data_IF_476767015220
#
_entry.id   IF_476767015220
#
_cell.length_a   1.000
_cell.length_b   1.000
_cell.length_c   1.000
_cell.angle_alpha   90.00
_cell.angle_beta   90.00
_cell.angle_gamma   90.00
#
_symmetry.space_group_name_H-M   'P 1'
#
loop_
_entity.id
_entity.type
_entity.pdbx_description
1 polymer ?
#
# COMPACT_ATOMS: atom_id res chain seq x y z
N UNK A 1 -4.09 -5.55 -22.79
CA UNK A 1 -3.85 -6.69 -23.30
C UNK A 1 -5.27 -7.56 -23.04
N UNK A 2 -5.73 -8.33 -24.06
CA UNK A 2 -6.71 -9.36 -24.34
C UNK A 2 -6.70 -10.49 -23.10
N UNK A 3 -6.89 -11.03 -22.08
CA UNK A 3 -6.40 -11.74 -20.95
C UNK A 3 -5.60 -11.59 -19.88
N UNK A 4 -5.59 -10.03 -19.60
CA UNK A 4 -5.16 -9.53 -18.41
C UNK A 4 -6.17 -8.60 -18.08
N UNK A 5 -6.21 -9.25 -16.94
CA UNK A 5 -7.76 -8.31 -16.13
C UNK A 5 -7.00 -6.96 -15.46
N UNK A 6 -6.14 -7.04 -15.06
CA UNK A 6 -5.24 -5.32 -14.49
C UNK A 6 -4.45 -4.66 -15.66
N UNK A 7 -4.77 -3.71 -15.50
CA UNK A 7 -3.92 -2.63 -16.31
C UNK A 7 -2.16 -3.09 -16.15
N UNK A 8 -1.38 -3.54 -16.78
CA UNK A 8 -0.01 -3.87 -16.64
C UNK A 8 1.07 -2.56 -17.93
N UNK A 9 1.89 -2.31 -17.84
CA UNK A 9 2.93 -1.68 -17.99
C UNK A 9 3.72 -2.51 -18.92
N UNK A 10 4.29 -2.07 -19.99
CA UNK A 10 5.26 -2.70 -21.09
C UNK A 10 6.18 -1.23 -21.55
N UNK A 11 7.50 -1.58 -21.03
CA UNK A 11 8.68 -0.17 -21.79
C UNK A 11 9.31 -1.19 -22.42
N UNK A 12 9.79 -0.78 -24.02
CA UNK A 12 10.52 -1.55 -24.83
C UNK A 12 10.52 -2.89 -24.43
N UNK A 13 9.18 -3.28 -24.41
CA UNK A 13 8.74 -4.97 -24.68
C UNK A 13 8.95 -5.87 -23.20
N UNK A 14 9.36 -5.23 -22.31
CA UNK A 14 9.65 -5.77 -21.04
C UNK A 14 8.61 -5.18 -19.71
N UNK A 15 7.79 -6.19 -18.90
CA UNK A 15 6.59 -5.93 -18.39
C UNK A 15 7.24 -4.89 -16.87
N UNK A 16 7.11 -4.63 -16.83
CA UNK A 16 6.93 -3.26 -15.48
C UNK A 16 6.15 -3.26 -14.45
N UNK A 17 6.49 -3.49 -13.11
CA UNK A 17 5.88 -3.69 -11.87
C UNK A 17 6.18 -2.08 -11.32
N UNK A 18 4.57 -1.62 -11.18
CA UNK A 18 4.64 -0.36 -10.95
C UNK A 18 4.96 -0.28 -9.63
N UNK A 19 5.89 0.49 -8.89
CA UNK A 19 5.75 0.98 -7.32
C UNK A 19 6.02 2.51 -7.34
N UNK A 20 5.29 3.19 -6.37
CA UNK A 20 5.25 4.71 -5.88
C UNK A 20 4.26 5.47 -5.68
N UNK A 21 3.90 6.66 -5.52
CA UNK A 21 3.35 7.05 -4.87
C UNK A 21 2.19 8.27 -5.10
N UNK A 22 1.33 8.54 -5.01
CA UNK A 22 0.89 10.40 -5.67
C UNK A 22 1.56 11.29 -5.00
N UNK A 23 1.63 12.25 -5.86
CA UNK A 23 2.18 13.58 -5.29
C UNK A 23 0.88 14.61 -5.53
N UNK A 24 0.20 15.23 -4.26
CA UNK A 24 -0.80 16.05 -4.24
C UNK A 24 -0.60 17.52 -4.85
N UNK A 25 0.14 18.30 -3.89
CA UNK A 25 0.39 19.51 -3.72
C UNK A 25 1.63 19.36 -3.83
N UNK A 26 2.64 20.37 -4.65
CA UNK A 26 4.20 19.96 -4.15
C UNK A 26 4.24 20.66 -3.13
N UNK A 27 4.11 22.16 -2.27
CA UNK A 27 4.00 22.76 -1.25
C UNK A 27 3.07 24.17 -1.42
N UNK A 28 1.91 23.73 -0.53
CA UNK A 28 1.20 24.30 -0.26
C UNK A 28 1.19 26.68 -0.41
N UNK A 29 2.04 26.93 -0.91
CA UNK A 29 2.43 28.35 -2.20
C UNK A 29 3.49 27.76 -2.56
N UNK A 30 2.85 26.90 -3.53
CA UNK A 30 3.98 26.30 -4.83
C UNK A 30 5.30 26.49 -4.43
N UNK A 31 6.11 26.68 -3.72
CA UNK A 31 7.68 27.11 -4.37
C UNK A 31 8.69 25.83 -4.10
N UNK A 32 8.54 25.02 -4.99
CA UNK A 32 9.01 23.96 -5.15
C UNK A 32 9.88 24.13 -6.58
N UNK A 33 10.93 25.46 -7.11
CA UNK A 33 11.30 24.89 -7.83
C UNK A 33 13.07 25.13 -7.68
N UNK A 34 13.87 24.45 -8.64
CA UNK A 34 15.12 24.14 -8.00
C UNK A 34 15.26 23.18 -6.83
N UNK A 35 15.99 23.37 -6.20
CA UNK A 35 16.17 22.21 -5.28
C UNK A 35 15.03 21.38 -4.59
N UNK A 36 14.12 22.35 -4.59
CA UNK A 36 12.99 21.53 -3.88
C UNK A 36 12.49 20.20 -4.96
N UNK A 37 12.18 20.31 -6.24
CA UNK A 37 11.77 19.69 -6.94
C UNK A 37 13.18 18.20 -6.92
N UNK A 38 14.70 18.96 -7.18
CA UNK A 38 15.50 17.46 -7.38
C UNK A 38 15.27 16.78 -5.82
N UNK A 39 15.23 17.58 -4.63
CA UNK A 39 15.30 17.05 -3.46
C UNK A 39 14.18 15.65 -3.26
N UNK A 40 12.58 15.99 -4.01
CA UNK A 40 11.95 15.58 -3.50
C UNK A 40 11.30 13.90 -4.93
N UNK A 41 12.26 14.26 -5.91
CA UNK A 41 11.97 12.99 -6.91
C UNK A 41 13.57 12.32 -6.64
N UNK A 42 14.39 12.64 -6.42
CA UNK A 42 15.48 12.40 -5.60
C UNK A 42 15.19 11.01 -4.51
N UNK A 43 14.50 11.72 -3.34
CA UNK A 43 13.99 10.84 -2.26
C UNK A 43 13.12 10.01 -3.11
N UNK A 44 12.41 10.03 -3.82
CA UNK A 44 11.13 8.97 -4.62
C UNK A 44 11.96 7.96 -5.03
N UNK A 45 13.21 8.40 -5.65
CA UNK A 45 13.82 7.12 -6.69
C UNK A 45 15.11 6.78 -5.19
N UNK A 46 15.16 7.06 -4.57
CA UNK A 46 15.76 6.27 -3.84
C UNK A 46 15.08 5.30 -2.53
N UNK A 47 13.60 5.97 -2.63
CA UNK A 47 13.20 4.13 -1.76
C UNK A 47 12.42 3.58 -2.87
N UNK A 48 13.26 3.37 -4.03
CA UNK A 48 13.20 2.08 -5.39
C UNK A 48 11.87 2.55 -5.79
N UNK A 49 10.93 3.46 -6.06
CA UNK A 49 10.07 3.95 -6.47
C UNK A 49 10.67 4.26 -7.99
N UNK A 50 9.59 3.77 -8.88
CA UNK A 50 9.68 4.13 -10.61
C UNK A 50 8.51 5.11 -10.92
N UNK A 51 7.86 5.54 -10.17
CA UNK A 51 6.77 6.05 -10.58
C UNK A 51 6.04 7.19 -9.57
N UNK A 52 5.53 8.34 -10.57
CA UNK A 52 5.14 9.29 -9.52
C UNK A 52 3.47 9.16 -10.25
N UNK A 53 2.55 9.76 -9.62
CA UNK A 53 0.98 10.15 -10.24
C UNK A 53 1.13 11.85 -9.70
N UNK A 54 0.68 12.25 -10.33
CA UNK A 54 0.34 14.00 -10.26
C UNK A 54 -1.33 13.73 -10.36
N UNK A 55 -1.53 13.74 -9.35
CA UNK A 55 -3.12 13.54 -8.77
C UNK A 55 -3.51 15.42 -9.16
N UNK A 56 -5.00 14.94 -10.03
CA UNK A 56 -5.18 16.69 -10.31
C UNK A 56 -4.27 17.01 -11.64
N UNK A 57 -3.24 16.63 -11.84
CA UNK A 57 -2.53 17.48 -12.69
C UNK A 57 -1.96 18.67 -12.12
N UNK A 58 -1.51 18.50 -10.36
CA UNK A 58 -1.21 19.58 -9.72
C UNK A 58 0.02 20.30 -10.09
N UNK A 59 1.10 19.82 -11.36
CA UNK A 59 2.51 20.32 -11.55
C UNK A 59 2.41 19.94 -12.85
N UNK A 60 2.82 21.55 -12.98
CA UNK A 60 3.04 22.13 -14.95
C UNK A 60 4.21 22.68 -15.34
N UNK A 61 5.32 22.55 -14.26
CA UNK A 61 6.88 23.12 -14.04
C UNK A 61 7.59 22.47 -14.67
N UNK A 62 8.11 22.64 -15.83
CA UNK A 62 9.10 21.75 -16.79
C UNK A 62 10.50 21.38 -15.76
N UNK A 63 10.80 21.80 -14.88
CA UNK A 63 11.45 21.72 -13.90
C UNK A 63 11.86 19.94 -13.63
N UNK A 64 10.16 19.98 -12.97
CA UNK A 64 9.60 18.50 -12.14
C UNK A 64 9.95 17.41 -12.93
N UNK A 65 9.59 17.94 -14.89
CA UNK A 65 9.68 16.89 -15.53
C UNK A 65 11.34 16.55 -15.49
N UNK A 66 11.98 17.40 -16.09
CA UNK A 66 13.59 17.25 -16.46
C UNK A 66 14.26 16.55 -15.64
N UNK A 67 14.03 16.66 -13.88
CA UNK A 67 14.28 15.68 -12.55
C UNK A 67 13.55 14.45 -12.76
N UNK A 68 12.36 14.05 -13.42
CA UNK A 68 11.84 12.83 -13.44
C UNK A 68 12.65 12.43 -14.77
N UNK A 69 12.80 12.77 -15.87
CA UNK A 69 13.71 12.37 -16.95
C UNK A 69 15.06 12.18 -16.59
N UNK A 70 15.51 13.22 -15.22
CA UNK A 70 16.95 12.78 -14.99
C UNK A 70 17.16 11.12 -14.24
N UNK A 71 16.16 11.22 -13.18
CA UNK A 71 16.21 10.27 -12.10
C UNK A 71 15.57 9.22 -12.58
N UNK A 72 15.01 9.12 -13.75
CA UNK A 72 14.28 7.73 -14.43
C UNK A 72 12.89 7.37 -13.41
N UNK A 73 12.01 8.14 -13.32
CA UNK A 73 11.12 8.49 -12.68
C UNK A 73 9.83 8.53 -13.83
N UNK A 74 9.01 7.25 -13.72
CA UNK A 74 8.22 7.74 -14.45
C UNK A 74 6.93 8.63 -14.01
N UNK A 75 5.81 8.96 -14.73
CA UNK A 75 5.14 10.23 -14.59
C UNK A 75 3.85 9.79 -15.18
N UNK A 76 2.93 9.43 -14.28
CA UNK A 76 1.51 9.21 -14.65
C UNK A 76 0.61 10.69 -14.40
N UNK A 77 0.19 11.04 -15.03
CA UNK A 77 -0.09 12.42 -15.39
C UNK A 77 -1.48 12.92 -15.56
N UNK A 78 -2.10 13.13 -14.49
CA UNK A 78 -3.90 13.43 -14.56
C UNK A 78 -3.94 15.18 -15.34
N UNK A 79 -5.11 15.42 -15.66
CA UNK A 79 -5.50 16.26 -16.23
C UNK A 79 -6.62 16.82 -14.62
N UNK A 80 -6.79 18.25 -14.73
CA UNK A 80 -7.61 19.27 -13.40
C UNK A 80 -8.85 18.94 -13.03
N UNK A 81 -9.26 17.43 -13.42
CA UNK A 81 -10.72 16.89 -12.98
C UNK A 81 -10.27 16.25 -11.62
N UNK A 82 -11.08 16.49 -10.56
CA UNK A 82 -11.51 16.11 -9.22
C UNK A 82 -12.74 15.35 -9.18
N UNK A 83 -13.28 14.38 -8.77
CA UNK A 83 -14.06 13.42 -8.35
C UNK A 83 -15.42 13.55 -7.86
N UNK A 84 -15.93 15.15 -8.00
CA UNK A 84 -17.01 15.15 -8.03
C UNK A 84 -17.30 16.76 -8.67
N UNK A 85 -16.13 16.67 -10.42
CA UNK A 85 -16.84 17.46 -10.99
C UNK A 85 -16.17 17.09 -12.52
N UNK A 86 -17.53 16.65 -12.94
CA UNK A 86 -17.60 16.33 -14.29
C UNK A 86 -18.18 17.69 -15.17
N UNK A 87 -18.19 18.31 -14.99
CA UNK A 87 -19.01 19.55 -15.44
C UNK A 87 -17.85 20.84 -14.97
N UNK A 88 -17.35 20.86 -16.34
CA UNK A 88 -16.48 22.08 -16.32
C UNK A 88 -17.26 23.50 -17.10
N UNK A 89 -16.72 24.44 -15.93
CA UNK A 89 -17.70 25.62 -16.23
C UNK A 89 -17.19 26.49 -18.05
N UNK A 90 -16.19 26.22 -18.60
CA UNK A 90 -15.27 26.80 -19.58
C UNK A 90 -14.88 25.54 -20.41
N UNK A 91 -15.70 24.95 -21.00
CA UNK A 91 -14.45 23.51 -21.51
C UNK A 91 -13.88 24.16 -22.47
N UNK A 92 -14.01 25.01 -23.39
CA UNK A 92 -13.23 25.50 -24.42
C UNK A 92 -11.92 25.94 -24.21
N UNK A 93 -12.25 26.84 -22.87
CA UNK A 93 -10.55 27.07 -21.72
C UNK A 93 -9.70 25.67 -21.31
N UNK A 94 -10.43 25.10 -20.87
CA UNK A 94 -10.04 23.61 -20.76
C UNK A 94 -8.79 22.90 -21.49
N UNK A 95 -9.88 22.36 -22.67
CA UNK A 95 -9.38 21.90 -24.23
C UNK A 95 -8.11 22.88 -24.30
N UNK A 96 -8.18 24.04 -24.46
CA UNK A 96 -7.04 24.47 -25.27
C UNK A 96 -5.89 25.14 -23.93
N UNK A 97 -5.72 24.54 -22.47
CA UNK A 97 -5.13 24.44 -21.82
C UNK A 97 -4.75 22.98 -21.95
N UNK A 98 -5.51 21.93 -22.13
CA UNK A 98 -5.00 20.85 -22.03
C UNK A 98 -4.44 20.22 -22.86
N UNK A 99 -4.48 21.09 -24.45
CA UNK A 99 -3.51 21.12 -25.73
C UNK A 99 -2.43 21.72 -25.78
N UNK A 100 -2.72 22.63 -24.72
CA UNK A 100 -0.85 23.23 -24.23
C UNK A 100 -0.33 22.53 -23.59
N UNK A 101 -0.66 21.98 -22.25
CA UNK A 101 0.01 21.13 -21.78
C UNK A 101 0.90 19.84 -22.05
N UNK A 102 -0.30 19.34 -22.90
CA UNK A 102 -0.02 17.84 -24.03
C UNK A 102 1.29 18.29 -24.91
N UNK A 103 1.48 19.30 -25.73
CA UNK A 103 1.78 19.77 -26.22
C UNK A 103 3.51 20.27 -26.26
N UNK A 104 3.53 21.06 -24.78
CA UNK A 104 4.62 20.85 -24.14
C UNK A 104 5.27 20.63 -23.91
N UNK A 105 4.06 19.31 -22.94
CA UNK A 105 5.39 18.18 -22.12
C UNK A 105 5.67 16.80 -23.21
N UNK A 106 4.52 16.51 -24.16
CA UNK A 106 5.06 15.10 -24.53
C UNK A 106 6.47 14.84 -24.84
N UNK A 107 6.84 15.93 -24.89
CA UNK A 107 8.57 15.62 -25.22
C UNK A 107 9.73 14.61 -24.20
N UNK A 108 9.11 14.87 -22.99
CA UNK A 108 9.60 14.18 -21.68
C UNK A 108 9.15 12.84 -21.73
N UNK A 109 10.53 11.88 -21.75
CA UNK A 109 10.49 10.83 -21.47
C UNK A 109 9.83 9.93 -20.47
N UNK A 110 9.74 10.79 -19.45
CA UNK A 110 9.24 10.20 -18.35
C UNK A 110 8.19 9.92 -17.84
N UNK A 111 6.94 10.84 -18.77
CA UNK A 111 5.53 10.69 -18.92
C UNK A 111 5.62 9.23 -19.59
N UNK A 112 4.72 8.74 -18.77
CA UNK A 112 4.28 7.40 -19.29
C UNK A 112 2.87 7.21 -19.09
N UNK A 113 1.88 8.06 -18.82
CA UNK A 113 0.41 8.10 -19.49
C UNK A 113 -0.22 9.18 -19.31
N UNK A 114 -1.50 9.58 -19.83
CA UNK A 114 -2.10 10.76 -19.62
C UNK A 114 -3.68 10.24 -18.93
N UNK A 115 -3.82 10.89 -17.72
CA UNK A 115 -5.23 10.32 -17.08
C UNK A 115 -6.20 11.78 -17.28
N UNK A 116 -7.72 11.51 -17.21
CA UNK A 116 -8.82 12.43 -17.36
C UNK A 116 -9.17 12.90 -16.30
N UNK A 117 -9.63 11.84 -14.93
CA UNK A 117 -9.70 12.72 -14.04
C UNK A 117 -9.65 11.92 -13.40
N UNK A 118 -9.79 11.95 -11.75
CA UNK A 118 -9.71 11.61 -10.49
C UNK A 118 -10.73 11.09 -10.01
N UNK A 119 -10.40 9.68 -10.13
CA UNK A 119 -11.97 8.67 -8.94
C UNK A 119 -13.20 8.80 -10.26
N UNK A 120 -13.35 9.70 -11.41
CA UNK A 120 -14.56 9.81 -12.23
C UNK A 120 -14.10 9.90 -13.56
N UNK A 121 -15.15 9.73 -14.72
CA UNK A 121 -14.70 10.10 -15.93
C UNK A 121 -15.04 11.34 -16.29
N UNK A 122 -14.11 11.97 -16.92
CA UNK A 122 -15.04 13.52 -17.65
C UNK A 122 -15.70 13.14 -18.22
N UNK A 123 -16.58 14.44 -18.14
CA UNK A 123 -17.92 14.45 -19.10
C UNK A 123 -17.95 13.72 -20.60
N UNK A 124 -18.61 13.42 -20.94
CA UNK A 124 -18.31 12.61 -22.62
C UNK A 124 -17.61 13.10 -23.50
N UNK A 125 -18.22 14.43 -23.87
CA UNK A 125 -17.45 15.26 -24.92
C UNK A 125 -16.38 15.67 -24.77
N UNK A 126 -15.91 16.02 -23.48
CA UNK A 126 -14.36 16.13 -22.76
C UNK A 126 -13.83 15.22 -22.73
N UNK A 127 -13.94 13.86 -22.30
CA UNK A 127 -13.10 12.63 -22.58
C UNK A 127 -13.06 12.22 -23.95
N UNK A 128 -13.75 11.97 -24.65
CA UNK A 128 -13.77 11.86 -25.96
C UNK A 128 -12.83 12.94 -26.95
N UNK A 129 -12.87 14.19 -26.44
CA UNK A 129 -11.65 15.02 -26.63
C UNK A 129 -10.49 15.09 -26.06
N UNK A 130 -10.39 14.99 -25.05
CA UNK A 130 -9.05 14.20 -24.86
C UNK A 130 -8.64 13.04 -25.39
N UNK A 131 -8.99 12.26 -25.37
CA UNK A 131 -8.83 10.91 -26.15
C UNK A 131 -8.67 10.84 -27.59
N UNK A 132 -8.89 12.13 -28.29
CA UNK A 132 -8.12 12.42 -29.89
C UNK A 132 -7.53 13.31 -29.87
N UNK A 133 -7.22 13.88 -29.19
CA UNK A 133 -6.01 14.96 -28.73
C UNK A 133 -5.25 14.54 -28.31
N UNK A 134 -5.18 13.59 -27.80
CA UNK A 134 -3.77 12.86 -27.33
C UNK A 134 -2.78 11.93 -28.17
N UNK A 135 -4.22 11.11 -28.70
CA UNK A 135 -3.90 10.37 -29.78
C UNK A 135 -3.09 11.05 -30.77
N UNK A 136 -3.78 12.15 -31.36
CA UNK A 136 -2.93 13.21 -32.54
C UNK A 136 -1.75 13.71 -31.81
N UNK A 137 -1.83 14.67 -30.66
CA UNK A 137 -1.03 15.35 -30.55
C UNK A 137 0.74 14.44 -29.71
N UNK A 138 0.15 13.38 -29.14
CA UNK A 138 1.52 12.78 -28.59
C UNK A 138 1.71 11.08 -29.58
N UNK A 139 0.88 11.33 -30.83
CA UNK A 139 1.10 10.47 -31.73
C UNK A 139 0.55 8.27 -31.48
N UNK A 140 0.13 8.41 -30.28
CA UNK A 140 0.08 7.24 -29.85
C UNK A 140 0.52 6.30 -28.93
N UNK A 141 1.90 7.38 -28.32
CA UNK A 141 3.08 7.46 -27.59
C UNK A 141 2.62 6.45 -26.53
N UNK A 142 1.56 7.37 -25.81
CA UNK A 142 1.06 7.05 -24.46
C UNK A 142 -0.18 7.07 -24.67
N UNK A 143 -0.50 6.37 -23.58
CA UNK A 143 -1.78 5.47 -22.92
C UNK A 143 -2.73 7.05 -22.55
N UNK A 144 -4.18 7.00 -22.76
CA UNK A 144 -5.34 7.89 -22.29
C UNK A 144 -5.68 6.95 -21.51
N UNK A 145 -5.82 7.07 -20.36
CA UNK A 145 -7.06 6.62 -19.54
C UNK A 145 -7.77 7.70 -18.87
N UNK A 146 -8.96 7.15 -18.75
CA UNK A 146 -10.45 8.02 -18.08
C UNK A 146 -10.60 8.53 -17.17
N UNK A 147 -9.96 7.58 -16.14
CA UNK A 147 -10.08 7.25 -15.09
C UNK A 147 -9.30 6.81 -14.46
N UNK A 148 -9.12 7.67 -12.85
CA UNK A 148 -7.61 7.14 -11.97
C UNK A 148 -7.83 5.74 -11.32
N UNK A 149 -9.26 5.12 -11.32
CA UNK A 149 -9.64 4.18 -10.19
C UNK A 149 -10.31 2.91 -11.15
N UNK A 150 -11.06 3.27 -12.18
CA UNK A 150 -11.64 2.34 -12.94
C UNK A 150 -10.96 1.56 -14.14
N UNK A 151 -11.82 0.53 -15.17
CA UNK A 151 -11.34 0.48 -16.24
C UNK A 151 -10.51 -0.45 -16.20
N UNK A 152 -10.14 -1.13 -15.13
CA UNK A 152 -8.94 -2.03 -15.35
C UNK A 152 -8.11 -2.01 -13.91
N UNK A 153 -8.16 -0.93 -13.89
CA UNK A 153 -7.78 -0.64 -12.06
C UNK A 153 -8.58 -0.78 -11.41
N UNK A 154 -7.81 -1.05 -9.79
CA UNK A 154 -8.25 -1.56 -8.72
C UNK A 154 -9.29 -1.06 -7.65
N UNK A 155 -9.42 0.59 -7.95
CA UNK A 155 -9.36 1.55 -6.88
C UNK A 155 -8.84 2.13 -6.27
N UNK A 156 -9.46 3.03 -5.32
CA UNK A 156 -8.68 3.66 -4.27
C UNK A 156 -8.73 3.11 -3.22
N UNK A 157 -8.58 3.63 -1.58
CA UNK A 157 -7.95 2.96 -0.80
C UNK A 157 -7.42 1.18 -0.59
N UNK A 158 -6.76 1.03 0.67
CA UNK A 158 -7.12 0.91 1.66
C UNK A 158 -7.17 2.43 2.47
N UNK A 159 -7.54 2.60 3.32
CA UNK A 159 -7.41 3.85 4.40
C UNK A 159 -7.04 3.51 5.81
N UNK A 160 -5.76 3.81 6.44
CA UNK A 160 -6.02 3.38 7.90
C UNK A 160 -4.00 2.20 7.86
N UNK A 161 -3.83 2.14 9.38
CA UNK A 161 -2.78 1.45 9.19
C UNK A 161 -3.08 0.29 9.84
N UNK A 162 -3.57 -0.82 8.89
CA UNK A 162 -3.73 -2.14 8.88
C UNK A 162 -2.59 -2.79 9.27
N UNK A 163 -2.76 -4.07 10.09
CA UNK A 163 -1.69 -5.14 10.06
C UNK A 163 -1.00 -5.38 9.09
N UNK A 164 0.73 -5.52 8.73
CA UNK A 164 0.84 -6.34 7.68
C UNK A 164 -0.23 -7.54 7.45
N UNK A 165 -0.49 -8.43 8.12
CA UNK A 165 -1.14 -9.90 7.67
C UNK A 165 -2.02 -9.15 6.80
N UNK A 166 -2.94 -8.52 7.25
CA UNK A 166 -4.41 -7.85 6.88
C UNK A 166 -4.18 -7.70 5.28
N UNK A 167 -3.01 -6.69 4.78
CA UNK A 167 -3.00 -6.45 3.68
C UNK A 167 -2.32 -8.08 2.53
N UNK A 168 -2.12 -9.38 3.23
CA UNK A 168 -1.94 -10.31 2.29
C UNK A 168 -3.41 -10.77 2.43
N UNK A 169 -4.29 -10.99 3.24
CA UNK A 169 -5.32 -12.01 3.63
C UNK A 169 -6.42 -11.32 2.76
N UNK A 170 -6.41 -9.95 2.99
CA UNK A 170 -8.05 -9.52 1.94
C UNK A 170 -7.18 -8.28 0.82
N UNK A 171 -8.06 -9.23 -0.21
CA UNK A 171 -7.52 -8.43 -1.45
C UNK A 171 -8.46 -7.38 -1.44
N UNK A 172 -8.25 -6.44 -1.80
CA UNK A 172 -8.94 -4.82 -1.74
C UNK A 172 -10.36 -4.87 -2.01
N UNK A 173 -10.86 -5.93 -2.78
CA UNK A 173 -11.99 -6.02 -3.47
C UNK A 173 -12.85 -6.42 -2.00
N UNK A 174 -12.91 -6.38 -1.00
CA UNK A 174 -13.44 -6.18 0.20
C UNK A 174 -14.02 -5.25 0.65
N UNK A 175 -13.62 -4.30 0.46
CA UNK A 175 -14.24 -2.98 1.28
C UNK A 175 -14.70 -2.05 0.86
N UNK A 176 -14.17 -1.34 -0.10
CA UNK A 176 -15.22 -0.03 -0.47
C UNK A 176 -16.24 -0.29 -1.59
N UNK A 177 -15.69 -0.88 -2.65
CA UNK A 177 -16.28 -1.02 -4.00
C UNK A 177 -16.95 -2.17 -4.23
N UNK A 178 -16.98 -3.00 -3.34
CA UNK A 178 -18.02 -4.44 -3.69
C UNK A 178 -19.24 -3.73 -4.07
N UNK A 179 -19.42 -2.89 -5.13
CA UNK A 179 -20.81 -2.15 -6.33
C UNK A 179 -21.43 -3.20 -7.18
N UNK A 180 -22.27 -3.02 -7.63
CA UNK A 180 -22.74 -3.76 -8.76
C UNK A 180 -21.85 -2.75 -9.62
N UNK A 181 -21.63 -1.29 -9.20
CA UNK A 181 -20.96 -0.79 -10.32
C UNK A 181 -19.97 -0.90 -10.98
N UNK A 182 -19.54 -2.17 -10.92
CA UNK A 182 -17.89 -3.35 -11.90
C UNK A 182 -18.81 -3.55 -12.48
N UNK A 183 -19.00 -3.47 -13.80
CA UNK A 183 -19.64 -4.20 -14.06
C UNK A 183 -18.76 -6.09 -15.08
N UNK A 184 -17.95 -5.89 -14.65
CA UNK A 184 -16.89 -6.97 -15.06
C UNK A 184 -16.93 -8.37 -14.28
N UNK A 185 -17.34 -7.66 -13.05
CA UNK A 185 -17.94 -8.99 -11.87
C UNK A 185 -16.51 -9.76 -11.71
N UNK A 186 -15.17 -9.15 -11.66
CA UNK A 186 -14.33 -9.98 -11.34
C UNK A 186 -13.60 -8.93 -9.82
N UNK A 187 -13.12 -9.64 -8.91
CA UNK A 187 -12.84 -8.99 -8.05
C UNK A 187 -11.43 -8.94 -7.33
N UNK A 188 -11.00 -7.52 -8.34
CA UNK A 188 -10.01 -6.82 -8.52
C UNK A 188 -9.81 -6.66 -7.09
N UNK A 189 -8.89 -7.45 -6.29
CA UNK A 189 -8.62 -7.39 -5.31
C UNK A 189 -7.23 -6.52 -5.01
N UNK A 190 -5.97 -7.03 -5.46
CA UNK A 190 -4.64 -5.92 -5.86
C UNK A 190 -4.63 -5.23 -6.97
N UNK A 191 -4.70 -5.38 -7.85
CA UNK A 191 -4.29 -5.23 -9.34
C UNK A 191 -3.41 -4.08 -9.66
N UNK A 192 -3.34 -3.06 -10.24
CA UNK A 192 -3.13 -1.99 -10.31
C UNK A 192 -3.73 -0.77 -9.40
N UNK A 193 -3.77 -0.62 -8.38
CA UNK A 193 -4.12 -0.13 -7.34
C UNK A 193 -3.38 1.91 -7.31
N UNK A 194 -4.24 2.69 -7.56
CA UNK A 194 -3.69 4.02 -7.87
C UNK A 194 -3.37 4.92 -5.97
N UNK A 195 -4.22 4.58 -5.37
CA UNK A 195 -4.30 4.77 -4.11
C UNK A 195 -4.61 3.82 -3.03
N UNK A 196 -3.47 4.22 -1.56
CA UNK A 196 -3.66 3.39 -0.62
C UNK A 196 -2.95 4.40 0.02
N UNK A 197 -3.06 4.23 1.18
CA UNK A 197 -3.31 5.53 2.42
C UNK A 197 -3.31 5.02 3.92
N UNK A 198 -2.65 5.57 4.73
CA UNK A 198 -2.66 5.94 6.56
C UNK A 198 -1.95 7.10 6.61
N UNK A 199 -1.97 7.33 7.92
CA UNK A 199 -1.72 8.18 9.15
C UNK A 199 -0.13 7.91 9.02
N UNK A 200 0.81 9.13 8.66
CA UNK A 200 2.27 8.70 9.34
C UNK A 200 2.40 9.81 10.40
N UNK A 201 2.75 9.40 11.57
CA UNK A 201 3.54 10.47 12.22
C UNK A 201 4.76 10.89 11.86
N UNK A 202 5.44 12.35 12.21
CA UNK A 202 6.37 12.84 11.68
C UNK A 202 7.70 11.94 12.49
N UNK A 203 8.69 12.54 12.60
CA UNK A 203 10.17 12.09 13.49
C UNK A 203 10.02 13.40 14.93
N UNK A 204 10.13 13.23 16.37
CA UNK A 204 10.13 13.93 16.72
C UNK A 204 10.86 15.62 16.65
N UNK A 205 11.91 15.46 16.03
CA UNK A 205 12.52 16.13 15.74
C UNK A 205 11.56 17.56 15.04
N UNK A 206 11.25 16.71 14.09
CA UNK A 206 10.29 17.41 13.33
C UNK A 206 9.04 17.81 13.59
N UNK A 207 8.44 17.28 14.44
CA UNK A 207 7.24 17.31 15.20
C UNK A 207 7.34 19.03 15.90
N UNK A 208 8.27 19.48 16.84
CA UNK A 208 9.27 20.37 17.61
C UNK A 208 9.08 21.72 16.45
N UNK A 209 9.10 21.48 15.34
CA UNK A 209 8.70 22.65 14.38
C UNK A 209 7.82 23.43 14.35
N UNK A 210 6.42 22.76 14.48
CA UNK A 210 5.22 22.92 14.01
C UNK A 210 4.30 22.71 15.43
N UNK A 211 4.59 22.17 16.39
CA UNK A 211 3.89 21.65 17.60
C UNK A 211 4.51 22.47 18.32
N UNK A 212 3.55 23.81 19.24
CA UNK A 212 4.19 24.14 20.26
C UNK A 212 4.33 23.42 21.42
N UNK A 213 5.42 23.69 22.49
CA UNK A 213 6.04 22.73 23.24
C UNK A 213 5.18 22.00 24.60
N UNK A 214 4.00 23.13 24.50
CA UNK A 214 3.12 23.30 25.81
C UNK A 214 1.65 22.03 25.21
N UNK A 215 1.73 22.14 24.09
CA UNK A 215 0.66 20.61 23.39
C UNK A 215 1.26 19.58 22.84
N UNK A 216 2.79 19.37 23.40
CA UNK A 216 3.41 18.34 23.27
C UNK A 216 2.57 16.92 23.75
N UNK A 217 2.33 16.92 25.12
CA UNK A 217 1.65 16.35 25.71
C UNK A 217 0.83 16.22 26.85
N UNK A 218 0.08 15.81 27.36
CA UNK A 218 -0.70 14.64 26.43
C UNK A 218 -1.05 14.70 25.41
N UNK A 219 -1.08 13.34 24.56
CA UNK A 219 -1.93 13.57 22.81
C UNK A 219 -3.11 14.07 22.60
N UNK A 220 -3.65 14.50 22.05
CA UNK A 220 -5.18 14.90 22.02
C UNK A 220 -6.11 13.76 22.20
N UNK A 221 -6.92 13.94 23.18
CA UNK A 221 -7.81 13.00 23.63
C UNK A 221 -8.59 12.48 22.01
N UNK A 222 -9.21 11.37 21.84
CA UNK A 222 -10.07 11.08 20.70
C UNK A 222 -11.51 11.77 20.70
N UNK A 223 -12.39 12.47 21.52
CA UNK A 223 -12.89 14.07 21.50
C UNK A 223 -12.75 14.87 20.99
N UNK A 224 -11.31 15.20 21.21
CA UNK A 224 -10.84 16.29 21.03
C UNK A 224 -10.31 16.16 19.72
N UNK A 225 -9.93 15.10 18.83
CA UNK A 225 -9.36 15.20 17.92
C UNK A 225 -11.04 14.88 16.81
N UNK A 226 -11.94 14.22 16.94
CA UNK A 226 -13.64 14.39 16.42
C UNK A 226 -14.23 15.58 16.36
N UNK A 227 -14.02 16.34 17.36
CA UNK A 227 -14.72 17.50 17.58
C UNK A 227 -13.88 18.97 17.98
N UNK A 228 -12.89 19.00 17.99
CA UNK A 228 -12.19 20.23 18.46
C UNK A 228 -11.14 20.55 17.77
N UNK A 229 -11.94 21.65 16.24
CA UNK A 229 -11.19 22.23 14.89
C UNK A 229 -10.33 23.16 15.85
N UNK A 230 -10.31 23.96 16.32
CA UNK A 230 -9.60 24.68 17.26
C UNK A 230 -7.70 23.86 17.71
N UNK A 231 -7.59 22.74 18.34
CA UNK A 231 -7.05 22.48 18.93
C UNK A 231 -5.80 21.88 17.38
N UNK A 232 -4.31 22.48 17.70
CA UNK A 232 -3.26 22.48 16.99
C UNK A 232 -3.03 21.24 16.46
N UNK A 233 -3.29 20.37 17.03
CA UNK A 233 -2.90 18.57 16.34
C UNK A 233 -3.88 18.66 14.59
N UNK A 234 -5.06 18.79 15.15
CA UNK A 234 -6.23 19.17 14.00
C UNK A 234 -5.92 19.96 12.79
N UNK A 235 -5.35 21.23 13.10
CA UNK A 235 -4.83 22.17 12.24
C UNK A 235 -3.39 21.72 11.38
N UNK A 236 -3.13 20.47 11.61
CA UNK A 236 -1.67 19.74 10.95
C UNK A 236 -2.16 18.44 10.77
N UNK A 237 -3.89 18.07 10.36
CA UNK A 237 -4.17 17.06 9.78
C UNK A 237 -4.05 15.25 10.25
N UNK A 238 -4.80 16.12 12.19
CA UNK A 238 -4.51 14.49 12.83
C UNK A 238 -6.15 14.44 13.66
N UNK A 239 -6.75 14.91 12.95
CA UNK A 239 -8.23 14.87 13.64
C UNK A 239 -9.40 14.50 12.21
N UNK A 240 -10.40 14.94 12.92
CA UNK A 240 -11.55 14.28 11.84
C UNK A 240 -11.57 15.10 10.36
N UNK A 241 -10.53 15.95 9.71
CA UNK A 241 -10.31 16.22 8.58
C UNK A 241 -9.61 15.21 7.51
N UNK A 242 -8.78 14.81 8.56
CA UNK A 242 -8.11 13.36 7.85
C UNK A 242 -8.88 12.08 8.11
N UNK A 243 -9.90 11.56 7.97
CA UNK A 243 -10.74 10.68 8.71
C UNK A 243 -10.34 9.69 7.47
N UNK A 244 -10.15 9.40 6.27
CA UNK A 244 -9.46 8.75 5.54
C UNK A 244 -8.13 7.91 6.21
N UNK A 245 -7.24 8.86 6.27
CA UNK A 245 -6.45 8.36 7.36
C UNK A 245 -6.14 7.90 8.50
N UNK A 246 -7.48 7.85 9.16
CA UNK A 246 -7.52 7.63 10.11
C UNK A 246 -7.27 7.88 11.43
N UNK A 247 -6.44 9.10 11.81
CA UNK A 247 -5.27 9.40 12.84
C UNK A 247 -5.91 8.90 14.22
N UNK A 248 -7.12 8.84 14.98
CA UNK A 248 -7.66 8.19 15.79
C UNK A 248 -7.00 6.82 15.90
N UNK A 249 -7.41 6.31 15.04
CA UNK A 249 -7.09 4.75 14.60
C UNK A 249 -5.54 3.71 14.95
N UNK A 250 -4.86 5.24 14.54
CA UNK A 250 -3.36 5.37 14.38
C UNK A 250 -2.35 4.91 15.50
N UNK A 251 -3.17 6.42 16.40
CA UNK A 251 -2.69 7.09 17.62
C UNK A 251 -3.04 5.59 18.67
N UNK A 252 -3.84 4.74 18.48
CA UNK A 252 -4.72 3.49 19.44
C UNK A 252 -3.95 2.20 18.87
N UNK A 253 -3.45 2.11 17.85
CA UNK A 253 -3.02 1.21 16.81
C UNK A 253 -1.13 1.28 17.79
N UNK A 254 -0.34 2.49 17.83
CA UNK A 254 0.81 2.50 18.84
C UNK A 254 0.65 2.34 19.90
N UNK A 255 -0.26 2.08 20.74
CA UNK A 255 -0.46 1.99 21.92
C UNK A 255 -1.02 0.55 21.88
N UNK A 256 -1.79 0.18 21.11
CA UNK A 256 -1.85 -1.29 21.53
C UNK A 256 -0.51 -2.41 21.28
N UNK A 257 -0.09 -1.94 19.79
CA UNK A 257 1.00 -2.87 19.61
C UNK A 257 2.84 -2.49 20.20
N UNK A 258 2.76 -1.28 21.03
CA UNK A 258 3.92 -1.00 21.54
C UNK A 258 4.03 -0.42 23.08
N UNK A 259 2.70 -0.53 23.58
CA UNK A 259 2.25 -0.19 24.78
C UNK A 259 1.89 1.67 25.02
N UNK A 260 1.91 2.17 26.24
CA UNK A 260 0.99 3.41 26.23
C UNK A 260 2.85 4.31 26.36
N UNK A 261 3.00 5.67 26.08
CA UNK A 261 4.20 5.97 26.12
C UNK A 261 3.88 7.25 27.05
N UNK A 262 4.86 7.45 27.62
CA UNK A 262 5.89 8.38 28.96
C UNK A 262 5.47 10.01 28.65
N UNK A 263 5.49 10.05 26.92
CA UNK A 263 6.26 11.86 26.75
C UNK A 263 5.87 10.98 24.97
N UNK A 264 6.17 12.47 24.10
CA UNK A 264 5.87 12.89 22.80
C UNK A 264 6.92 11.89 21.97
N UNK A 265 8.42 12.23 22.75
CA UNK A 265 9.32 11.43 22.03
C UNK A 265 9.41 9.93 22.24
N UNK A 266 9.09 9.55 22.94
CA UNK A 266 8.79 7.95 23.32
C UNK A 266 7.43 7.49 22.05
N UNK A 267 6.91 8.36 22.02
CA UNK A 267 5.34 7.85 21.23
C UNK A 267 5.83 7.96 19.53
N UNK A 268 6.38 8.86 19.81
CA UNK A 268 7.28 9.35 18.30
C UNK A 268 8.23 7.72 17.35
N UNK A 269 8.71 7.51 18.64
CA UNK A 269 9.67 6.87 18.18
C UNK A 269 8.63 5.32 17.57
N UNK A 270 7.92 4.78 18.59
CA UNK A 270 6.78 3.86 18.31
C UNK A 270 6.21 3.88 17.34
N UNK A 271 5.39 4.90 16.75
CA UNK A 271 5.50 5.35 16.21
C UNK A 271 5.70 5.06 14.23
N UNK A 272 6.80 5.30 14.68
CA UNK A 272 8.21 4.98 13.32
C UNK A 272 8.15 4.00 13.33
N UNK A 273 7.93 3.09 14.45
CA UNK A 273 8.00 1.40 14.14
C UNK A 273 6.57 1.01 13.42
N UNK A 274 5.84 1.79 13.44
CA UNK A 274 4.42 1.21 13.11
C UNK A 274 4.35 2.00 11.84
N UNK A 275 5.06 2.87 11.80
CA UNK A 275 4.88 3.21 9.87
C UNK A 275 5.60 2.71 9.20
N UNK A 276 6.74 2.10 9.72
CA UNK A 276 7.64 0.81 9.57
C UNK A 276 7.19 -0.39 8.21
N UNK A 277 6.09 -0.87 9.44
CA UNK A 277 5.04 -2.31 9.50
C UNK A 277 4.62 -1.78 8.32
N UNK A 278 3.67 -0.82 8.69
CA UNK A 278 2.51 -0.90 7.79
C UNK A 278 2.85 -0.38 6.12
N UNK A 279 3.67 0.14 6.12
CA UNK A 279 4.12 0.66 4.93
C UNK A 279 4.98 -0.62 3.78
N UNK A 280 5.53 -1.28 4.76
CA UNK A 280 6.30 -2.21 4.40
C UNK A 280 5.33 -3.37 3.62
N UNK A 281 4.46 -3.76 4.27
CA UNK A 281 3.20 -4.63 4.57
C UNK A 281 2.28 -4.50 3.19
N UNK A 282 1.74 -2.50 3.04
CA UNK A 282 1.17 -2.56 2.18
C UNK A 282 1.82 -2.63 0.39
N UNK A 283 3.27 -2.92 0.09
CA UNK A 283 4.26 -2.98 -0.65
C UNK A 283 4.09 -4.35 -0.89
N UNK A 284 4.70 -5.25 0.15
CA UNK A 284 4.83 -6.42 0.10
C UNK A 284 3.62 -7.42 -0.26
N UNK A 285 2.59 -7.09 0.24
CA UNK A 285 1.76 -7.69 0.00
C UNK A 285 0.73 -7.61 -1.55
N UNK A 286 0.85 -6.22 -2.22
CA UNK A 286 0.86 -6.42 -3.51
C UNK A 286 2.00 -7.14 -4.42
N UNK A 287 3.49 -7.13 -3.81
CA UNK A 287 4.78 -7.95 -4.45
C UNK A 287 4.10 -9.60 -4.29
N UNK A 288 3.66 -9.87 -3.14
CA UNK A 288 3.12 -11.00 -3.33
C UNK A 288 2.30 -11.49 -4.33
N UNK A 289 1.58 -10.79 -4.54
CA UNK A 289 0.40 -11.40 -5.84
C UNK A 289 1.05 -10.95 -7.11
N UNK A 290 2.45 -10.53 -7.14
CA UNK A 290 2.98 -10.04 -8.60
C UNK A 290 2.33 -10.64 -10.08
N UNK A 291 2.15 -9.98 -10.64
CA UNK A 291 1.62 -10.71 -12.24
C UNK A 291 0.43 -11.81 -12.49
N UNK A 292 0.14 -12.31 -10.97
CA UNK A 292 -0.78 -13.02 -10.49
C UNK A 292 -2.14 -12.19 -10.43
N UNK A 293 -2.35 -11.07 -9.59
CA UNK A 293 -3.75 -10.53 -9.52
C UNK A 293 -3.11 -8.86 -8.87
N UNK A 294 -2.25 -8.45 -9.40
CA UNK A 294 -1.45 -7.37 -9.43
C UNK A 294 -0.36 -7.38 -10.22
N UNK A 295 -0.29 -5.65 -10.53
CA UNK A 295 0.47 -5.04 -11.33
C UNK A 295 1.30 -3.64 -11.16
N UNK A 296 1.06 -3.30 -9.67
CA UNK A 296 2.02 -2.12 -8.83
C UNK A 296 0.64 -1.31 -7.87
N UNK A 297 0.98 -0.60 -6.95
CA UNK A 297 0.76 0.23 -5.88
C UNK A 297 1.24 1.60 -6.67
N UNK A 298 0.58 2.34 -5.90
CA UNK A 298 0.50 3.87 -6.04
C UNK A 298 0.51 4.37 -4.05
N UNK A 299 1.09 5.01 -3.39
CA UNK A 299 0.58 5.32 -2.24
C UNK A 299 0.04 6.19 -2.08
N UNK A 300 -0.93 7.08 -1.42
CA UNK A 300 -1.73 7.86 -1.30
C UNK A 300 -1.28 8.75 0.59
N UNK A 301 -0.40 9.38 0.33
CA UNK A 301 0.62 10.41 -0.76
C UNK A 301 1.94 10.27 -0.52
N UNK A 302 2.87 10.18 -0.92
CA UNK A 302 4.30 10.19 -1.45
C UNK A 302 4.51 11.02 -0.19
N UNK A 303 4.45 12.43 0.01
CA UNK A 303 4.74 13.81 0.56
C UNK A 303 4.44 14.38 1.09
N UNK A 304 4.12 15.43 2.18
CA UNK A 304 2.95 16.03 2.21
C UNK A 304 3.29 17.91 1.84
N UNK A 305 2.36 18.61 1.96
CA UNK A 305 2.32 19.75 1.20
C UNK A 305 2.71 21.38 2.22
N UNK A 306 2.63 20.49 3.27
CA UNK A 306 2.56 21.31 4.88
C UNK A 306 2.96 20.37 5.97
N UNK A 307 3.59 21.13 6.83
CA UNK A 307 3.30 20.29 8.18
C UNK A 307 2.30 19.63 8.87
N UNK A 308 2.54 18.33 8.54
CA UNK A 308 1.28 17.10 8.73
C UNK A 308 1.04 15.77 9.06
N UNK A 309 0.45 14.95 10.02
CA UNK A 309 0.26 13.88 10.36
C UNK A 309 -0.16 13.02 9.35
N UNK A 310 -0.26 12.78 8.26
CA UNK A 310 -0.95 11.91 7.63
C UNK A 310 -0.14 11.94 5.86
N UNK A 311 -0.11 10.99 5.06
CA UNK A 311 0.08 10.47 3.63
C UNK A 311 1.20 10.76 3.52
N UNK A 312 2.25 11.16 4.48
CA UNK A 312 3.93 10.68 3.67
C UNK A 312 4.41 9.84 4.01
N UNK A 313 5.51 9.77 3.19
CA UNK A 313 7.24 8.65 3.60
C UNK A 313 7.92 9.72 4.04
N UNK A 314 8.12 10.57 3.75
CA UNK A 314 9.25 12.16 4.30
C UNK A 314 8.27 13.24 4.69
N UNK A 315 8.90 13.96 5.70
CA UNK A 315 8.03 15.05 6.11
C UNK A 315 8.03 16.34 5.29
N UNK A 316 7.30 17.33 5.79
CA UNK A 316 7.91 18.43 5.33
C UNK A 316 8.99 19.21 4.96
N UNK A 317 9.83 18.68 6.39
CA UNK A 317 10.87 19.01 6.52
C UNK A 317 12.08 17.87 5.12
N UNK A 318 11.45 17.56 5.17
CA UNK A 318 12.84 16.34 4.45
C UNK A 318 12.84 15.14 5.00
N UNK A 319 12.75 14.91 6.22
CA UNK A 319 12.82 14.00 7.15
C UNK A 319 12.41 12.63 7.00
N UNK A 320 13.31 11.75 6.63
CA UNK A 320 12.61 10.09 6.25
C UNK A 320 11.80 9.66 7.53
N UNK A 321 10.62 9.67 7.52
CA UNK A 321 9.63 8.71 8.24
C UNK A 321 10.29 7.46 8.62
N UNK A 322 9.86 6.49 9.52
CA UNK A 322 9.53 5.24 9.32
C UNK A 322 8.72 4.65 7.96
N UNK A 323 7.94 5.06 7.50
CA UNK A 323 7.12 4.80 6.26
C UNK A 323 8.24 5.00 5.04
N UNK A 324 8.90 5.61 4.74
CA UNK A 324 10.26 5.73 3.78
C UNK A 324 10.99 4.63 3.79
N UNK A 325 11.20 4.74 5.04
CA UNK A 325 12.26 2.96 5.02
C UNK A 325 11.63 1.48 4.70
N UNK A 326 10.41 1.50 5.27
CA UNK A 326 9.39 0.92 4.80
C UNK A 326 9.15 0.39 3.59
N UNK A 327 8.88 1.68 2.56
CA UNK A 327 8.75 1.38 1.32
C UNK A 327 9.92 1.44 0.56
N UNK A 328 10.97 1.79 1.21
CA UNK A 328 12.41 1.47 0.49
C UNK A 328 12.84 0.37 0.54
N UNK A 329 12.75 -0.37 1.66
CA UNK A 329 12.71 -1.39 1.70
C UNK A 329 12.29 -2.78 1.05
N UNK A 330 10.54 -2.35 0.73
CA UNK A 330 9.88 -3.60 0.50
C UNK A 330 10.03 -3.15 -1.41
N UNK A 331 10.20 -1.81 -1.91
CA UNK A 331 10.88 -1.58 -3.26
C UNK A 331 11.61 -1.80 -4.15
N UNK A 332 12.61 -2.55 -3.38
CA UNK A 332 13.84 -3.49 -3.57
C UNK A 332 13.84 -3.98 -4.90
N UNK A 333 14.40 -3.73 -5.92
CA UNK A 333 14.64 -4.47 -6.89
C UNK A 333 14.84 -5.52 -6.81
N UNK A 334 15.40 -6.53 -5.80
CA UNK A 334 15.62 -7.52 -5.30
C UNK A 334 15.46 -8.14 -4.62
N UNK A 335 14.30 -8.22 -3.68
CA UNK A 335 13.55 -8.37 -2.69
C UNK A 335 13.39 -9.88 -1.83
N UNK A 336 13.06 -9.98 -0.53
CA UNK A 336 12.74 -11.22 0.03
C UNK A 336 12.17 -10.65 1.04
N UNK A 337 10.61 -11.58 1.34
CA UNK A 337 9.51 -11.34 1.73
C UNK A 337 8.90 -12.42 2.56
N UNK A 338 8.06 -11.97 3.87
CA UNK A 338 7.30 -13.11 4.49
C UNK A 338 5.96 -12.83 4.26
N UNK A 339 5.03 -13.46 3.75
CA UNK A 339 3.67 -13.24 3.91
C UNK A 339 3.29 -13.54 5.16
N UNK A 340 2.61 -12.70 5.90
CA UNK A 340 2.02 -12.90 7.30
C UNK A 340 1.18 -13.95 7.27
N UNK A 341 0.71 -14.22 6.30
CA UNK A 341 -0.70 -14.97 6.44
C UNK A 341 -0.61 -16.23 6.57
N UNK A 342 -0.33 -16.78 5.55
CA UNK A 342 0.06 -18.26 5.01
C UNK A 342 1.81 -18.36 5.42
N UNK A 343 2.88 -18.01 6.14
CA UNK A 343 4.62 -18.19 6.20
C UNK A 343 5.13 -18.00 5.13
N UNK A 344 4.45 -18.49 3.79
CA UNK A 344 5.36 -18.39 2.25
C UNK A 344 6.94 -17.25 2.74
N UNK A 345 7.87 -17.82 2.28
CA UNK A 345 8.85 -16.62 2.27
C UNK A 345 9.48 -17.09 0.21
N UNK A 346 8.96 -15.66 0.09
CA UNK A 346 9.20 -15.18 -1.38
C UNK A 346 10.16 -14.17 -2.19
N UNK A 347 10.73 -14.59 -3.02
CA UNK A 347 11.68 -13.84 -3.61
C UNK A 347 11.43 -13.14 -5.13
N UNK A 348 11.55 -11.62 -4.60
CA UNK A 348 10.80 -10.61 -5.93
C UNK A 348 12.02 -10.21 -6.38
N UNK A 349 11.73 -10.60 -7.60
CA UNK A 349 13.16 -9.41 -9.18
C UNK A 349 12.14 -8.67 -9.62
N UNK A 350 12.49 -7.77 -9.68
CA UNK A 350 11.70 -6.79 -10.70
C UNK A 350 12.72 -6.06 -11.32
N UNK A 351 13.83 -6.50 -11.67
CA UNK A 351 14.83 -6.25 -12.55
C UNK A 351 14.51 -7.02 -13.66
N UNK A 352 15.41 -6.77 -14.86
CA UNK A 352 15.30 -7.08 -16.58
C UNK A 352 16.20 -8.38 -16.44
N UNK A 353 16.93 -9.14 -15.30
CA UNK A 353 17.99 -10.19 -15.47
C UNK A 353 17.53 -11.13 -14.58
N UNK A 354 17.28 -12.30 -14.91
CA UNK A 354 17.78 -13.55 -14.06
C UNK A 354 18.22 -13.64 -12.85
N UNK A 355 18.06 -13.95 -11.90
CA UNK A 355 18.56 -14.45 -10.45
C UNK A 355 18.46 -16.07 -10.45
N UNK A 356 20.00 -16.18 -10.31
CA UNK A 356 20.38 -18.00 -10.61
C UNK A 356 21.20 -18.18 -9.04
N UNK A 357 20.66 -19.38 -8.75
CA UNK A 357 21.80 -19.51 -7.34
C UNK A 357 21.44 -18.96 -6.34
N UNK A 358 20.31 -17.87 -6.13
CA UNK A 358 20.41 -17.00 -4.91
C UNK A 358 19.83 -17.74 -3.86
N UNK A 359 20.55 -17.73 -2.24
CA UNK A 359 20.10 -18.44 -0.98
C UNK A 359 19.17 -17.37 -0.31
N UNK A 360 18.19 -17.86 -0.21
CA UNK A 360 17.12 -17.34 0.83
C UNK A 360 17.36 -18.15 2.19
N UNK A 361 17.43 -17.34 3.17
CA UNK A 361 16.83 -17.44 4.60
C UNK A 361 16.58 -17.02 5.49
N UNK A 362 15.68 -17.55 6.08
CA UNK A 362 14.64 -17.28 7.14
C UNK A 362 15.11 -17.57 8.77
N UNK A 363 15.53 -16.66 9.27
CA UNK A 363 16.07 -16.88 10.86
C UNK A 363 14.82 -16.24 11.90
N UNK A 364 14.58 -17.33 13.01
CA UNK A 364 13.05 -17.11 13.47
C UNK A 364 14.28 -16.70 15.32
N UNK A 365 13.83 -15.74 15.96
CA UNK A 365 13.87 -15.43 16.80
C UNK A 365 12.77 -14.82 18.45
N UNK A 366 12.91 -15.29 19.11
CA UNK A 366 11.70 -15.10 20.48
C UNK A 366 11.91 -13.83 20.76
N UNK A 367 11.12 -13.54 21.39
CA UNK A 367 10.85 -11.86 21.89
C UNK A 367 12.17 -11.20 22.96
N UNK A 368 12.79 -12.67 23.32
CA UNK A 368 14.37 -11.99 23.81
C UNK A 368 15.52 -12.04 22.89
N UNK A 369 15.25 -12.21 21.97
CA UNK A 369 16.49 -11.77 20.33
C UNK A 369 16.85 -13.38 20.75
N UNK A 370 16.64 -14.59 21.20
CA UNK A 370 17.30 -15.59 20.91
C UNK A 370 16.58 -16.60 19.86
N UNK A 371 18.02 -16.75 19.05
CA UNK A 371 17.33 -17.61 17.97
C UNK A 371 16.77 -18.46 18.20
N UNK A 372 15.57 -19.34 17.27
CA UNK A 372 14.80 -20.59 17.29
C UNK A 372 14.92 -21.38 16.56
N UNK A 373 15.93 -22.32 15.76
CA UNK A 373 16.81 -22.95 14.78
C UNK A 373 15.65 -24.01 14.30
N UNK A 374 14.35 -24.38 15.06
CA UNK A 374 13.67 -25.45 15.08
C UNK A 374 12.69 -24.59 14.13
N UNK A 375 12.71 -23.31 13.31
CA UNK A 375 11.90 -22.63 12.76
C UNK A 375 12.91 -22.08 11.97
N UNK A 376 13.75 -21.92 12.01
CA UNK A 376 14.72 -21.31 10.78
C UNK A 376 14.87 -22.51 9.40
N UNK A 377 14.88 -21.86 8.00
CA UNK A 377 15.24 -22.55 7.00
C UNK A 377 15.53 -22.04 5.96
N UNK A 378 16.70 -22.36 5.60
CA UNK A 378 17.59 -21.52 4.31
C UNK A 378 17.53 -22.82 2.76
N UNK A 379 16.89 -22.40 1.40
CA UNK A 379 16.93 -22.95 0.26
C UNK A 379 17.47 -22.11 -0.33
N UNK A 380 18.40 -22.82 -1.61
CA UNK A 380 18.41 -22.26 -3.26
C UNK A 380 17.00 -21.93 -4.11
N UNK A 381 17.38 -20.62 -4.48
CA UNK A 381 15.96 -20.65 -5.31
C UNK A 381 16.48 -19.98 -6.61
N UNK A 382 15.81 -19.68 -7.49
CA UNK A 382 16.32 -19.36 -8.67
C UNK A 382 14.76 -18.47 -9.20
N UNK A 383 14.84 -16.99 -10.25
CA UNK A 383 13.70 -16.28 -10.15
C UNK A 383 14.01 -15.16 -11.43
N UNK A 384 13.40 -15.86 -12.84
CA UNK A 384 13.76 -14.70 -13.93
C UNK A 384 13.33 -13.44 -13.50
N UNK A 385 13.76 -13.42 -14.63
CA UNK A 385 13.07 -11.68 -14.54
C UNK A 385 12.25 -11.23 -14.72
N UNK A 386 11.68 -9.75 -13.67
CA UNK A 386 10.39 -9.42 -13.73
C UNK A 386 9.37 -9.98 -13.31
N UNK A 387 9.90 -11.09 -11.94
CA UNK A 387 8.97 -12.62 -11.72
C UNK A 387 8.90 -12.45 -10.01
N UNK A 388 8.49 -13.69 -9.56
CA UNK A 388 8.85 -14.06 -7.99
C UNK A 388 8.84 -15.47 -8.04
N UNK A 389 9.19 -15.56 -7.16
CA UNK A 389 9.29 -17.02 -6.88
C UNK A 389 9.30 -17.28 -5.20
N UNK A 390 8.41 -18.21 -5.23
CA UNK A 390 8.57 -19.11 -3.72
C UNK A 390 9.74 -19.81 -2.92
N UNK A 391 10.46 -19.48 -2.52
CA UNK A 391 11.47 -20.48 -1.89
C UNK A 391 11.44 -21.41 -0.64
N UNK A 392 9.80 -21.66 0.28
CA UNK A 392 9.59 -21.96 1.40
C UNK A 392 8.67 -21.23 2.05
N UNK A 393 8.37 -21.94 2.68
CA UNK A 393 6.90 -21.78 3.27
C UNK A 393 7.65 -22.53 4.91
N UNK A 394 7.59 -21.64 6.36
CA UNK A 394 7.88 -21.51 7.39
C UNK A 394 6.77 -22.75 8.26
N UNK A 395 7.50 -23.14 8.91
CA UNK A 395 6.32 -24.13 10.30
C UNK A 395 6.49 -23.71 11.64
N UNK A 396 5.50 -22.77 12.14
CA UNK A 396 5.76 -22.36 13.29
C UNK A 396 5.19 -23.37 14.34
N UNK A 397 4.24 -24.27 13.82
CA UNK A 397 4.11 -25.26 14.32
C UNK A 397 5.10 -27.01 14.62
N UNK A 398 5.72 -26.66 14.18
CA UNK A 398 6.41 -28.07 13.87
C UNK A 398 6.00 -29.45 15.34
N UNK A 399 5.82 -29.04 16.35
CA UNK A 399 5.78 -29.91 17.47
C UNK A 399 3.91 -30.03 17.47
N UNK A 400 3.17 -29.31 17.24
CA UNK A 400 1.61 -29.45 17.24
C UNK A 400 1.38 -30.34 16.46
N UNK A 401 1.26 -31.72 16.59
CA UNK A 401 0.61 -33.17 16.27
C UNK A 401 -0.95 -33.27 15.83
N UNK A 402 -1.60 -32.19 16.67
CA UNK A 402 -2.99 -32.07 15.56
C UNK A 402 -3.25 -30.71 14.27
N UNK A 403 -1.79 -30.41 13.76
CA UNK A 403 -1.82 -29.16 12.65
C UNK A 403 -1.75 -29.78 11.27
N UNK A 404 -2.68 -29.35 11.08
CA UNK A 404 -3.43 -30.05 9.51
C UNK A 404 -4.01 -31.46 9.74
N UNK A 405 -4.14 -32.15 10.86
CA UNK A 405 -5.47 -33.16 10.93
C UNK A 405 -6.68 -33.06 10.44
N UNK A 406 -6.69 -34.17 10.42
CA UNK A 406 -8.73 -34.82 10.28
C UNK A 406 -9.60 -34.42 11.42
N UNK A 407 -9.94 -34.00 11.73
CA UNK A 407 -10.87 -33.11 13.00
C UNK A 407 -12.43 -33.63 12.25
N UNK A 408 -12.54 -34.16 13.22
CA UNK A 408 -14.61 -34.64 13.07
C UNK A 408 -15.31 -34.00 14.94
N UNK A 409 -16.41 -33.26 14.69
CA UNK A 409 -17.33 -33.33 15.69
C UNK A 409 -18.44 -33.29 15.23
N UNK A 410 -19.29 -33.11 16.45
CA UNK A 410 -20.94 -33.53 15.99
C UNK A 410 -21.55 -32.65 15.40
N UNK A 411 -21.40 -31.50 15.88
CA UNK A 411 -22.04 -30.30 14.65
C UNK A 411 -21.00 -29.39 14.46
N UNK A 412 -21.60 -28.24 13.69
CA UNK A 412 -20.97 -26.92 13.23
C UNK A 412 -21.82 -25.87 12.83
N UNK A 413 -22.27 -24.75 13.33
CA UNK A 413 -22.96 -23.65 13.14
C UNK A 413 -22.86 -23.19 11.79
N UNK A 414 -21.73 -23.79 11.22
CA UNK A 414 -21.53 -23.23 9.32
C UNK A 414 -19.68 -23.65 8.81
N UNK A 415 -19.79 -23.22 7.59
CA UNK A 415 -18.61 -23.96 7.35
C UNK A 415 -17.33 -23.46 7.43
N UNK A 416 -17.31 -22.03 7.70
CA UNK A 416 -16.04 -21.53 8.25
C UNK A 416 -16.15 -21.15 9.90
N UNK A 417 -17.13 -22.60 10.64
CA UNK A 417 -16.80 -22.93 11.99
C UNK A 417 -16.55 -24.36 12.27
N UNK A 418 -16.47 -25.27 11.50
CA UNK A 418 -16.20 -26.58 11.11
C UNK A 418 -15.27 -27.05 11.76
N UNK A 419 -15.07 -28.35 12.29
CA UNK A 419 -14.18 -28.87 12.84
C UNK A 419 -12.64 -28.82 12.64
N UNK A 420 -12.64 -28.79 11.39
CA UNK A 420 -11.55 -28.10 10.51
C UNK A 420 -10.64 -26.77 11.32
N UNK A 421 -11.24 -26.55 11.61
CA UNK A 421 -10.92 -25.02 11.96
C UNK A 421 -9.69 -25.25 13.18
N UNK A 422 -10.11 -26.30 14.22
CA UNK A 422 -9.58 -26.15 15.11
C UNK A 422 -7.86 -26.82 14.91
N UNK A 423 -7.18 -27.38 13.56
CA UNK A 423 -6.05 -27.56 13.42
C UNK A 423 -5.58 -26.95 11.91
N UNK A 424 -5.82 -26.24 11.70
CA UNK A 424 -5.70 -25.14 10.13
C UNK A 424 -4.70 -24.11 10.91
N UNK A 425 -4.19 -24.13 12.24
CA UNK A 425 -3.28 -23.13 13.04
C UNK A 425 -3.45 -21.90 13.29
N UNK A 426 -4.76 -21.65 12.47
CA UNK A 426 -5.30 -19.78 12.90
C UNK A 426 -5.77 -19.71 14.13
N UNK A 427 -5.32 -18.63 14.18
CA UNK A 427 -5.12 -17.93 15.65
C UNK A 427 -6.91 -17.24 15.87
N UNK A 428 -7.57 -17.23 14.52
CA UNK A 428 -9.36 -16.36 14.39
C UNK A 428 -9.68 -17.14 14.50
N UNK A 429 -9.67 -18.88 13.85
CA UNK A 429 -10.43 -19.62 13.87
C UNK A 429 -10.59 -20.45 14.93
N UNK A 430 -11.79 -20.48 14.73
CA UNK A 430 -12.68 -21.90 15.91
C UNK A 430 -13.50 -22.62 15.14
N UNK A 431 -13.98 -23.89 15.98
CA UNK A 431 -14.92 -24.73 15.82
C UNK A 431 -15.96 -23.82 16.15
N UNK A 432 -17.36 -24.19 16.22
CA UNK A 432 -18.41 -23.56 16.60
C UNK A 432 -19.90 -24.20 16.52
N UNK A 433 -19.93 -25.35 17.59
CA UNK A 433 -21.08 -26.78 17.88
C UNK A 433 -22.26 -25.44 17.37
N UNK A 434 -23.48 -26.66 17.08
CA UNK A 434 -25.26 -25.98 17.64
C UNK A 434 -24.96 -26.04 19.11
N UNK A 435 -26.20 -24.68 19.52
CA UNK A 435 -26.18 -24.89 20.76
C UNK A 435 -27.56 -25.63 21.18
N UNK A 436 -26.63 -26.91 21.27
CA UNK A 436 -27.27 -28.21 22.00
C UNK A 436 -26.17 -29.07 22.90
N UNK A 437 -26.83 -30.02 23.75
CA UNK A 437 -26.04 -30.99 24.32
C UNK A 437 -26.17 -32.42 23.82
N UNK A 438 -25.21 -33.13 24.20
CA UNK A 438 -23.71 -32.83 24.28
C UNK A 438 -23.39 -32.40 22.76
N UNK A 439 -22.33 -32.38 23.02
CA UNK A 439 -21.31 -32.06 21.36
C UNK A 439 -19.60 -32.58 22.21
N UNK A 440 -18.91 -32.68 20.76
CA UNK A 440 -17.73 -33.59 20.73
C UNK A 440 -16.94 -32.75 19.41
N UNK A 441 -15.88 -33.02 19.66
CA UNK A 441 -14.66 -33.39 18.73
C UNK A 441 -13.66 -34.09 19.03
N UNK A 442 -12.93 -34.74 18.34
CA UNK A 442 -11.62 -35.65 18.27
C UNK A 442 -10.64 -34.80 17.02
N UNK A 443 -9.39 -35.10 16.82
CA UNK A 443 -8.43 -35.15 15.83
C UNK A 443 -7.82 -36.68 15.52
N UNK A 444 -7.83 -36.57 14.53
CA UNK A 444 -7.20 -37.79 14.48
C UNK A 444 -5.52 -37.79 13.77
N UNK A 445 -5.12 -38.03 14.53
CA UNK A 445 -3.51 -38.30 14.45
C UNK A 445 -2.62 -38.54 13.04
N UNK A 446 -3.86 -39.86 12.85
CA UNK A 446 -2.86 -40.90 12.02
C UNK A 446 -1.88 -42.03 12.41
N UNK A 447 -1.67 -42.07 13.51
CA UNK A 447 -0.66 -43.10 14.04
C UNK A 447 -0.71 -42.66 15.27
N UNK A 448 -0.10 -43.46 16.39
CA UNK A 448 -0.11 -43.51 17.77
C UNK A 448 1.01 -42.35 17.80
N UNK A 449 0.89 -41.62 19.03
CA UNK A 449 2.03 -40.63 19.20
C UNK A 449 1.67 -39.88 20.76
N UNK A 450 2.89 -39.91 20.92
CA UNK A 450 3.06 -39.57 23.02
C UNK A 450 2.41 -37.93 23.02
N UNK A 451 1.83 -37.80 23.73
CA UNK A 451 0.99 -36.28 23.75
C UNK A 451 1.67 -36.16 25.24
N UNK A 452 2.11 -34.69 25.30
CA UNK A 452 2.88 -34.10 26.64
C UNK A 452 1.90 -32.94 27.09
N UNK A 453 1.06 -32.68 25.98
CA UNK A 453 0.35 -31.63 26.85
C UNK A 453 -0.71 -31.56 25.48
N UNK A 454 -2.41 -30.96 26.00
CA UNK A 454 -3.14 -30.57 25.21
C UNK A 454 -3.63 -28.67 25.66
N UNK A 455 -3.70 -28.25 24.68
CA UNK A 455 -3.84 -26.75 24.63
C UNK A 455 -5.08 -26.46 24.00
N UNK A 456 -6.20 -26.14 24.80
CA UNK A 456 -7.54 -25.05 24.30
C UNK A 456 -7.24 -23.62 24.20
N UNK A 457 -7.74 -23.50 23.28
CA UNK A 457 -7.82 -21.98 23.41
C UNK A 457 -9.30 -21.64 23.12
N UNK A 458 -10.41 -21.08 23.43
CA UNK A 458 -11.73 -20.76 23.86
C UNK A 458 -12.02 -19.16 23.48
#
# INVERSE_FOLDING_TARGET
VVGYPVLTFFINGQKIYLKGGNWGMSEYLLRCQGKEYETKIRLHKEMNYNMIRLWTGCVTDDEFYDYCDKYGIMVWNDFWLYVAYNDVAQPEAFKANALDKVRRLRNHPSIAIWCGANETHPAPDLDNYLREMIAKEDNNDRMYKSCSNQDGLSGSGWWGNQPPRHHFETSGSNLAFNTPAYPYGIDYGYGMRTEIGTATFPTFESIKEFIPEKDWWPLPTDEQLKNDDDNVWNKHFFGKEASNANPVNYKNSVNTQYGESSGLEEFCEKAQMLNIEVMKGMYEAWNDKMWNDAAGLLIWMSHPAYPSFVWQTYDYYYDPTGAYWGAKKACEPLHIQWNASNNSIKVINTTAKDLKGAIATATIYDLNGKEVPAYGQTKQVDVVASNIAEAFSLNFNPFNLAYGKKAVASSSTGASKSASMVTDGGAGSRWESAYSDPQWIYIDLGKEEKIEKVILKW
#
